data_IF_118225730812
#
_entry.id   IF_118225730812
#
_cell.length_a   1.000
_cell.length_b   1.000
_cell.length_c   1.000
_cell.angle_alpha   90.00
_cell.angle_beta   90.00
_cell.angle_gamma   90.00
#
_symmetry.space_group_name_H-M   'P 1'
#
loop_
_entity.id
_entity.type
_entity.pdbx_description
1 polymer ?
#
# COMPACT_ATOMS: atom_id res chain seq x y z
N UNK A 1 -3.61 18.15 22.76
CA UNK A 1 -4.04 17.33 22.67
C UNK A 1 -2.90 15.91 23.19
N UNK A 2 -2.62 16.00 24.33
CA UNK A 2 -1.48 15.04 24.59
C UNK A 2 -1.08 13.27 24.21
N UNK A 3 -0.47 13.50 22.88
CA UNK A 3 -0.10 12.20 22.29
C UNK A 3 0.77 11.56 23.05
N UNK A 4 1.74 11.52 23.90
CA UNK A 4 3.00 11.95 24.11
C UNK A 4 2.66 10.11 25.61
N UNK A 5 1.94 10.23 26.22
CA UNK A 5 1.91 9.09 26.87
C UNK A 5 1.68 7.52 26.55
N UNK A 6 0.62 7.78 25.22
CA UNK A 6 0.33 6.38 24.86
C UNK A 6 1.47 5.75 24.01
N UNK A 7 2.44 6.63 23.71
CA UNK A 7 3.63 5.59 22.85
C UNK A 7 4.29 5.41 23.65
N UNK A 8 4.84 5.41 24.79
CA UNK A 8 5.38 4.64 25.67
C UNK A 8 5.71 2.60 25.87
N UNK A 9 4.08 2.72 25.93
CA UNK A 9 4.06 1.06 26.14
C UNK A 9 3.92 0.74 25.15
N UNK A 10 4.04 0.94 23.66
CA UNK A 10 3.67 0.38 22.59
C UNK A 10 4.78 -0.03 21.63
N UNK A 11 6.41 -0.40 22.48
CA UNK A 11 7.06 0.01 22.10
C UNK A 11 7.54 0.81 20.75
N UNK A 12 7.20 1.57 20.76
CA UNK A 12 7.07 2.60 19.75
C UNK A 12 6.93 2.66 18.19
N UNK A 13 5.92 1.72 17.74
CA UNK A 13 5.61 1.28 16.90
C UNK A 13 4.53 2.29 15.90
N UNK A 14 5.15 3.10 14.81
CA UNK A 14 4.56 4.09 14.04
C UNK A 14 4.81 3.38 12.97
N UNK A 15 3.73 4.61 11.95
CA UNK A 15 3.95 4.44 10.46
C UNK A 15 4.48 5.69 10.00
N UNK A 16 5.33 6.43 9.73
CA UNK A 16 6.00 7.35 9.17
C UNK A 16 6.67 7.16 7.41
N UNK A 17 6.14 7.34 6.67
CA UNK A 17 6.49 7.83 5.17
C UNK A 17 7.23 9.19 4.93
N UNK A 18 8.67 9.12 4.49
CA UNK A 18 9.43 10.41 4.03
C UNK A 18 8.01 10.92 3.12
N UNK A 19 8.15 9.89 1.71
CA UNK A 19 7.04 10.29 0.78
C UNK A 19 5.81 11.23 1.01
N UNK A 20 5.20 10.63 2.35
CA UNK A 20 4.10 11.27 2.37
C UNK A 20 3.83 12.46 3.05
N UNK A 21 5.35 12.81 3.52
CA UNK A 21 5.69 14.79 4.13
C UNK A 21 6.02 15.04 2.71
N UNK A 22 5.99 15.19 1.33
CA UNK A 22 6.18 15.82 0.20
C UNK A 22 5.09 16.26 -0.68
N UNK A 23 5.56 17.41 -0.80
CA UNK A 23 3.99 18.12 -1.79
C UNK A 23 3.66 17.06 -3.03
N UNK A 24 2.68 17.08 -3.68
CA UNK A 24 1.76 16.60 -4.88
C UNK A 24 3.53 16.28 -5.77
N UNK A 25 3.16 18.10 -6.19
CA UNK A 25 4.51 17.92 -7.12
C UNK A 25 5.71 17.33 -6.99
N UNK A 26 6.34 17.47 -5.66
CA UNK A 26 7.62 16.78 -5.64
C UNK A 26 7.43 15.25 -5.56
N UNK A 27 6.93 14.36 -5.22
CA UNK A 27 6.14 13.07 -5.34
C UNK A 27 6.12 13.17 -6.89
N UNK A 28 5.57 14.04 -7.78
CA UNK A 28 5.16 13.07 -9.34
C UNK A 28 6.84 13.38 -9.75
N UNK A 29 7.32 14.41 -9.75
CA UNK A 29 8.37 14.28 -10.29
C UNK A 29 9.55 13.82 -9.39
N UNK A 30 9.54 13.03 -8.32
CA UNK A 30 10.76 11.68 -8.28
C UNK A 30 10.04 10.68 -8.84
N UNK A 31 8.73 10.39 -8.83
CA UNK A 31 7.85 9.24 -9.87
C UNK A 31 8.59 9.14 -11.21
N UNK A 32 8.12 10.51 -11.98
CA UNK A 32 9.05 10.72 -12.98
C UNK A 32 10.48 10.54 -13.36
N UNK A 33 11.77 10.97 -12.57
CA UNK A 33 12.87 11.26 -12.06
C UNK A 33 13.20 9.71 -12.18
N UNK A 34 12.76 9.04 -11.01
CA UNK A 34 12.96 7.41 -11.47
C UNK A 34 12.65 6.94 -12.52
N UNK A 35 11.74 6.97 -13.32
CA UNK A 35 10.92 6.36 -14.43
C UNK A 35 11.96 6.43 -15.16
N UNK A 36 12.18 7.82 -15.73
CA UNK A 36 13.15 8.51 -16.66
C UNK A 36 14.31 7.58 -16.48
N UNK A 37 14.98 7.72 -15.30
CA UNK A 37 16.39 7.16 -14.84
C UNK A 37 16.57 5.31 -15.02
N UNK A 38 15.80 5.16 -14.91
CA UNK A 38 15.47 3.43 -15.11
C UNK A 38 15.55 3.44 -17.11
N UNK A 39 14.13 4.13 -17.03
CA UNK A 39 14.28 3.84 -19.03
C UNK A 39 16.15 4.49 -19.67
N UNK A 40 16.24 5.46 -19.29
CA UNK A 40 17.84 5.76 -19.70
C UNK A 40 18.86 4.96 -19.47
N UNK A 41 18.51 4.13 -18.26
CA UNK A 41 19.91 3.04 -17.84
C UNK A 41 19.35 1.97 -18.51
N UNK A 42 18.46 1.33 -18.98
CA UNK A 42 17.70 0.07 -19.75
C UNK A 42 18.42 0.85 -21.14
N UNK A 43 18.70 1.94 -21.94
CA UNK A 43 19.15 2.14 -23.53
C UNK A 43 20.46 2.54 -23.45
N UNK A 44 20.60 2.58 -22.45
CA UNK A 44 22.34 2.81 -22.31
C UNK A 44 22.81 1.54 -22.46
N UNK A 45 22.75 0.28 -21.55
CA UNK A 45 22.74 -0.70 -21.50
C UNK A 45 22.59 -1.57 -22.73
N UNK A 46 21.59 -1.50 -23.55
CA UNK A 46 21.30 -1.75 -24.89
C UNK A 46 22.62 -1.17 -25.51
N UNK A 47 22.44 -0.20 -25.64
CA UNK A 47 23.97 0.82 -26.98
C UNK A 47 24.92 0.43 -26.72
N UNK A 48 25.43 0.28 -25.51
CA UNK A 48 26.86 -0.38 -25.02
C UNK A 48 26.68 -1.48 -25.46
N UNK A 49 25.53 -3.00 -24.93
CA UNK A 49 25.32 -4.48 -25.33
C UNK A 49 25.98 -4.31 -27.05
N UNK A 50 25.10 -3.27 -28.03
CA UNK A 50 25.53 -3.27 -29.04
C UNK A 50 27.04 -2.78 -29.62
N UNK A 51 27.75 -2.00 -28.91
CA UNK A 51 29.21 -1.73 -29.36
C UNK A 51 30.08 -2.79 -29.79
N UNK A 52 30.71 -2.57 -31.02
CA UNK A 52 31.73 -2.83 -31.24
C UNK A 52 32.95 -3.14 -30.97
N UNK A 53 33.35 -2.03 -29.63
CA UNK A 53 34.31 -2.69 -28.51
C UNK A 53 33.58 -3.63 -27.57
N UNK A 54 34.93 -4.29 -27.83
CA UNK A 54 34.32 -5.60 -26.68
C UNK A 54 34.42 -5.44 -24.96
N UNK A 55 35.67 -4.41 -24.80
CA UNK A 55 35.48 -3.62 -23.02
C UNK A 55 33.57 -3.04 -23.38
N UNK A 56 33.33 -2.28 -24.44
CA UNK A 56 31.91 -1.56 -24.18
C UNK A 56 30.88 -2.44 -23.76
N UNK A 57 30.89 -3.27 -24.29
CA UNK A 57 29.99 -4.59 -24.67
C UNK A 57 30.19 -5.27 -23.31
N UNK A 58 30.83 -6.06 -22.73
CA UNK A 58 31.11 -6.53 -21.58
C UNK A 58 30.56 -5.78 -20.34
N UNK A 59 30.89 -4.42 -20.20
CA UNK A 59 30.58 -3.33 -19.25
C UNK A 59 28.84 -3.50 -19.47
N UNK A 60 28.26 -3.06 -20.72
CA UNK A 60 27.12 -3.40 -21.26
C UNK A 60 26.31 -4.27 -20.75
N UNK A 61 26.78 -5.64 -20.36
CA UNK A 61 26.15 -6.84 -20.14
C UNK A 61 25.94 -6.94 -18.83
N UNK A 62 27.21 -6.48 -18.19
CA UNK A 62 27.23 -6.38 -16.69
C UNK A 62 26.49 -5.48 -16.09
N UNK A 63 26.46 -3.92 -16.66
CA UNK A 63 25.02 -3.10 -16.20
C UNK A 63 24.09 -3.81 -16.31
N UNK A 64 23.38 -4.14 -17.66
CA UNK A 64 22.03 -4.92 -17.52
C UNK A 64 21.87 -5.92 -16.70
N UNK A 65 22.79 -6.53 -16.12
CA UNK A 65 22.54 -8.07 -15.39
C UNK A 65 22.05 -7.05 -14.14
N UNK A 66 23.25 -5.92 -13.33
CA UNK A 66 23.01 -5.31 -13.17
C UNK A 66 21.39 -4.87 -12.28
N UNK A 67 20.75 -4.18 -13.55
CA UNK A 67 19.69 -3.48 -13.39
C UNK A 67 18.44 -4.53 -12.95
N UNK A 68 18.58 -6.21 -13.95
CA UNK A 68 17.95 -6.89 -14.08
C UNK A 68 18.04 -7.51 -12.78
N UNK A 69 19.01 -7.90 -11.64
CA UNK A 69 19.40 -8.13 -10.22
C UNK A 69 18.28 -7.10 -9.62
N UNK A 70 18.40 -5.64 -10.16
CA UNK A 70 18.03 -4.69 -8.95
C UNK A 70 16.74 -4.96 -9.07
N UNK A 71 15.71 -5.24 -10.52
CA UNK A 71 14.46 -5.00 -10.59
C UNK A 71 13.85 -6.41 -9.71
N UNK A 72 14.81 -7.70 -10.47
CA UNK A 72 14.16 -8.78 -9.38
C UNK A 72 14.18 -8.56 -8.24
N UNK A 73 15.41 -7.84 -7.46
CA UNK A 73 15.11 -7.92 -5.75
C UNK A 73 13.93 -7.16 -5.43
N UNK A 74 13.69 -6.21 -6.44
CA UNK A 74 12.65 -5.57 -5.82
C UNK A 74 10.66 -6.26 -5.86
N UNK A 75 11.22 -7.39 -6.69
CA UNK A 75 9.84 -8.34 -6.71
C UNK A 75 10.18 -9.54 -5.57
N UNK A 76 11.83 -9.62 -5.26
CA UNK A 76 11.81 -10.65 -4.03
C UNK A 76 11.57 -10.53 -2.83
N UNK A 77 11.56 -9.15 -2.64
CA UNK A 77 11.55 -8.00 -1.45
C UNK A 77 9.80 -8.05 -1.15
N UNK A 78 9.11 -8.42 -2.52
CA UNK A 78 7.61 -8.01 -1.82
C UNK A 78 6.76 -9.53 -1.25
N UNK A 79 8.32 -10.57 -1.20
CA UNK A 79 7.70 -11.94 -0.72
C UNK A 79 8.55 -11.82 0.89
N UNK A 80 9.36 -11.20 1.50
CA UNK A 80 10.48 -10.99 2.42
C UNK A 80 9.78 -11.35 3.65
N UNK A 81 9.82 -12.04 4.36
CA UNK A 81 9.86 -12.86 6.13
C UNK A 81 10.34 -12.37 6.95
N UNK A 82 11.07 -11.17 6.56
CA UNK A 82 12.12 -10.36 7.35
C UNK A 82 11.08 -10.26 9.08
N UNK A 83 12.11 -10.54 10.34
CA UNK A 83 11.37 -10.06 11.30
C UNK A 83 11.40 -8.41 11.95
N UNK A 84 10.11 -8.27 12.50
CA UNK A 84 9.55 -6.98 12.66
C UNK A 84 11.12 -6.51 13.84
N UNK A 85 11.82 -5.76 13.80
CA UNK A 85 12.76 -5.23 14.21
C UNK A 85 12.14 -4.21 15.69
N UNK A 86 10.87 -3.59 15.51
CA UNK A 86 10.60 -2.37 16.18
C UNK A 86 10.71 -1.19 15.40
N UNK A 87 10.14 -0.31 15.91
CA UNK A 87 10.05 1.40 15.61
C UNK A 87 9.07 1.44 13.94
N UNK A 88 9.54 2.18 13.07
CA UNK A 88 8.93 2.38 11.84
C UNK A 88 8.34 1.49 10.98
N UNK A 89 7.22 1.10 10.47
CA UNK A 89 6.51 0.60 9.50
C UNK A 89 6.65 0.41 8.54
N UNK A 90 6.98 1.99 7.85
CA UNK A 90 7.03 2.10 6.99
C UNK A 90 8.50 1.28 6.18
N UNK A 91 9.02 0.97 6.72
CA UNK A 91 10.11 0.10 6.35
C UNK A 91 9.73 -1.63 6.27
N UNK A 92 8.58 -1.90 7.14
CA UNK A 92 7.90 -3.34 7.44
C UNK A 92 6.68 -3.31 6.59
N UNK A 93 6.54 -2.67 5.33
CA UNK A 93 5.04 -2.39 4.31
C UNK A 93 5.49 -3.18 3.49
N UNK A 94 4.87 -4.15 2.26
CA UNK A 94 4.93 -4.32 1.29
C UNK A 94 4.84 -3.61 0.54
N UNK A 95 5.62 -3.72 -0.88
CA UNK A 95 5.90 -2.55 -1.95
C UNK A 95 4.23 -2.52 -2.58
N UNK A 96 3.58 -3.16 -2.88
CA UNK A 96 1.87 -3.51 -3.06
C UNK A 96 1.34 -2.58 -2.48
N UNK A 97 1.09 -2.56 -1.11
CA UNK A 97 0.33 -2.60 0.08
C UNK A 97 0.92 -0.92 0.21
N UNK A 98 2.13 -0.37 0.14
CA UNK A 98 2.88 1.21 0.04
C UNK A 98 2.31 1.69 -1.43
N UNK A 99 2.18 1.25 -2.57
CA UNK A 99 1.83 1.97 -3.33
C UNK A 99 0.26 2.18 -3.44
N UNK A 100 -0.58 1.06 -2.63
CA UNK A 100 -1.78 1.80 -2.94
C UNK A 100 -2.47 2.66 -1.73
N UNK A 101 -1.82 3.06 -0.33
CA UNK A 101 -1.12 4.12 0.19
C UNK A 101 -1.11 5.86 -0.37
N UNK A 102 -0.08 5.04 -1.40
CA UNK A 102 0.51 6.40 -2.13
C UNK A 102 -0.54 6.66 -3.27
N UNK A 103 -1.03 6.20 -3.52
CA UNK A 103 -1.89 6.35 -4.69
C UNK A 103 -3.58 6.61 -4.60
N UNK A 104 -4.10 6.23 -2.84
CA UNK A 104 -4.74 6.89 -2.30
C UNK A 104 -4.64 8.18 -1.51
N UNK A 105 -3.72 8.72 -1.07
CA UNK A 105 -2.76 10.00 -0.49
C UNK A 105 -3.31 10.68 -1.91
N UNK A 106 -2.50 10.29 -2.74
CA UNK A 106 -2.62 11.68 -3.72
C UNK A 106 -4.19 11.45 -4.61
N UNK A 107 -4.88 10.86 -4.45
CA UNK A 107 -6.43 10.69 -5.77
C UNK A 107 -7.30 11.55 -4.53
N UNK A 108 -7.04 11.46 -2.92
CA UNK A 108 -7.83 11.68 -1.81
C UNK A 108 -7.35 13.61 -2.20
N UNK A 109 -6.08 13.77 -2.19
CA UNK A 109 -5.63 15.26 -2.45
C UNK A 109 -6.07 15.71 -3.76
N UNK A 110 -6.42 15.30 -4.37
CA UNK A 110 -6.49 16.08 -5.97
C UNK A 110 -8.31 15.93 -5.72
N UNK A 111 -8.92 14.67 -5.62
CA UNK A 111 -10.43 14.63 -5.59
C UNK A 111 -11.31 14.92 -4.53
N UNK A 112 -10.74 15.49 -3.78
CA UNK A 112 -11.09 15.44 -2.43
C UNK A 112 -11.58 14.04 -1.58
N UNK A 113 -12.28 13.85 -0.41
CA UNK A 113 -13.14 13.31 0.13
C UNK A 113 -12.10 11.95 1.22
N UNK A 114 -12.49 11.19 2.27
CA UNK A 114 -11.96 10.33 3.07
C UNK A 114 -11.22 9.59 2.12
N UNK A 115 -9.19 9.65 3.34
CA UNK A 115 -8.72 9.00 2.90
C UNK A 115 -8.63 7.70 3.41
N UNK A 116 -9.69 6.86 4.28
CA UNK A 116 -10.28 5.83 3.84
C UNK A 116 -10.63 5.10 3.20
N UNK A 117 -11.73 5.90 2.48
CA UNK A 117 -12.51 5.31 1.23
C UNK A 117 -12.05 5.46 -0.06
N UNK A 118 -10.43 6.27 -0.05
CA UNK A 118 -9.97 6.03 -1.36
C UNK A 118 -8.87 5.01 -1.22
N UNK A 119 -8.45 4.77 0.23
CA UNK A 119 -7.24 3.32 0.17
C UNK A 119 -8.53 1.74 0.01
N UNK A 120 -10.25 2.03 0.18
CA UNK A 120 -11.14 0.92 0.26
C UNK A 120 -10.97 0.65 -1.18
N UNK A 121 -11.25 2.21 -2.17
CA UNK A 121 -11.50 1.68 -3.01
C UNK A 121 -9.94 1.08 -4.04
N UNK A 122 -9.03 1.47 -3.65
CA UNK A 122 -7.63 1.38 -4.12
C UNK A 122 -7.27 -0.76 -4.12
N UNK A 123 -7.67 -0.93 -2.86
CA UNK A 123 -8.00 -2.10 -2.47
C UNK A 123 -8.71 -3.16 -3.00
N UNK A 124 -9.86 -2.64 -3.56
CA UNK A 124 -11.19 -3.32 -3.71
C UNK A 124 -10.68 -3.58 -5.45
N UNK A 125 -10.00 -2.63 -6.05
CA UNK A 125 -9.63 -2.80 -7.27
C UNK A 125 -8.62 -4.20 -7.75
N UNK A 126 -7.94 -4.48 -6.46
CA UNK A 126 -6.94 -5.57 -6.11
C UNK A 126 -7.28 -7.08 -6.64
N UNK A 127 -7.50 -7.96 -7.16
CA UNK A 127 -8.07 -9.19 -8.04
C UNK A 127 -7.83 -10.11 -6.58
N UNK A 128 -6.90 -10.09 -6.01
CA UNK A 128 -6.80 -10.71 -4.74
C UNK A 128 -8.14 -10.07 -3.75
N UNK A 129 -7.99 -8.79 -3.63
CA UNK A 129 -9.13 -8.28 -2.18
C UNK A 129 -10.55 -8.88 -3.27
N UNK A 130 -10.34 -8.76 -4.50
CA UNK A 130 -12.14 -9.42 -5.06
C UNK A 130 -12.06 -10.17 -5.19
N UNK A 131 -11.03 -11.56 -5.09
CA UNK A 131 -11.35 -12.65 -4.41
C UNK A 131 -11.80 -13.16 -3.33
N UNK A 132 -11.15 -12.28 -2.24
CA UNK A 132 -11.75 -12.48 -0.72
C UNK A 132 -13.10 -11.68 -0.45
N UNK A 133 -13.28 -10.63 -1.81
CA UNK A 133 -14.64 -10.17 -1.29
C UNK A 133 -16.01 -11.20 -2.36
N UNK A 134 -15.50 -11.95 -3.27
CA UNK A 134 -16.18 -13.12 -3.65
C UNK A 134 -16.54 -14.68 -2.38
N UNK A 135 -15.44 -14.47 -2.07
CA UNK A 135 -15.64 -15.77 -0.87
C UNK A 135 -16.77 -15.29 0.14
N UNK A 136 -16.61 -14.20 0.38
CA UNK A 136 -17.31 -13.55 0.98
C UNK A 136 -19.07 -13.09 0.70
N UNK A 137 -19.40 -13.35 -0.33
CA UNK A 137 -20.49 -13.42 -1.09
C UNK A 137 -20.72 -11.73 -1.79
N UNK A 138 -19.75 -11.19 -1.56
CA UNK A 138 -20.17 -10.05 -2.16
C UNK A 138 -19.36 -9.59 -3.33
N UNK A 139 -20.95 -9.32 -4.55
CA UNK A 139 -20.34 -9.07 -5.83
C UNK A 139 -18.87 -7.82 -6.11
N UNK A 140 -18.07 -8.04 -6.50
CA UNK A 140 -16.80 -7.01 -6.13
C UNK A 140 -16.94 -5.76 -7.04
N UNK A 141 -18.17 -5.69 -8.10
CA UNK A 141 -18.60 -4.56 -8.93
C UNK A 141 -19.88 -3.92 -8.16
N UNK A 142 -20.42 -4.46 -7.38
CA UNK A 142 -21.27 -3.85 -6.52
C UNK A 142 -21.02 -3.17 -5.68
N UNK A 143 -19.67 -3.57 -4.58
CA UNK A 143 -18.97 -3.19 -3.89
C UNK A 143 -18.17 -1.43 -3.90
N UNK A 144 -17.46 -2.01 -5.61
CA UNK A 144 -16.97 -0.72 -5.94
C UNK A 144 -17.86 0.48 -6.29
N UNK A 145 -19.21 0.41 -6.68
CA UNK A 145 -20.17 1.27 -7.52
C UNK A 145 -20.44 1.66 -5.96
N UNK A 146 -20.38 0.88 -4.83
CA UNK A 146 -21.37 1.62 -2.90
C UNK A 146 -19.67 2.60 -3.13
N UNK A 147 -18.85 2.05 -3.05
CA UNK A 147 -17.50 3.24 -2.02
C UNK A 147 -17.29 4.20 -3.64
N UNK A 148 -17.83 4.33 -4.56
CA UNK A 148 -17.70 5.45 -5.74
C UNK A 148 -18.70 6.21 -5.01
N UNK A 149 -20.25 5.62 -4.70
CA UNK A 149 -21.08 6.56 -4.72
C UNK A 149 -20.88 7.28 -3.51
N UNK A 150 -19.66 6.78 -2.29
CA UNK A 150 -19.74 7.10 -1.17
C UNK A 150 -18.55 8.29 -1.49
N UNK A 151 -17.75 7.87 -1.55
CA UNK A 151 -16.97 8.93 -2.70
C UNK A 151 -17.12 9.95 -3.59
N UNK A 152 -18.42 10.12 -4.02
CA UNK A 152 -18.99 11.19 -4.98
C UNK A 152 -19.82 12.03 -3.91
N UNK A 153 -20.43 11.66 -3.08
CA UNK A 153 -21.51 12.08 -2.18
C UNK A 153 -20.04 12.73 -0.79
N UNK A 154 -18.96 12.73 -0.74
CA UNK A 154 -18.01 13.46 -0.02
C UNK A 154 -17.69 14.79 -0.80
N UNK A 155 -17.95 14.95 -2.01
CA UNK A 155 -17.25 16.26 -2.88
C UNK A 155 -17.25 16.93 -2.11
N UNK A 156 -15.94 17.60 -1.81
CA UNK A 156 -15.82 19.00 -0.58
C UNK A 156 -14.81 18.43 0.64
N UNK A 157 -15.02 17.37 1.12
CA UNK A 157 -14.71 17.34 2.19
C UNK A 157 -13.04 17.32 2.19
N UNK A 158 -12.36 18.58 2.54
CA UNK A 158 -11.11 18.58 2.61
C UNK A 158 -10.37 18.16 3.65
N UNK A 159 -9.32 16.96 3.90
CA UNK A 159 -8.89 16.61 5.03
C UNK A 159 -7.66 17.24 4.88
N UNK A 160 -6.73 17.70 5.81
CA UNK A 160 -5.58 18.21 5.97
C UNK A 160 -4.46 16.98 5.78
N UNK A 161 -3.59 17.87 5.18
CA UNK A 161 -2.46 16.58 5.09
C UNK A 161 -1.78 15.95 6.09
N UNK A 162 -1.72 16.94 7.54
CA UNK A 162 -1.51 15.55 8.79
C UNK A 162 -2.31 15.43 8.49
N UNK A 163 -3.60 15.35 8.72
CA UNK A 163 -4.90 14.42 9.22
C UNK A 163 -4.95 13.21 8.78
N UNK A 164 -4.55 13.00 7.00
CA UNK A 164 -4.58 12.26 6.24
C UNK A 164 -3.34 11.03 6.78
N UNK A 165 -2.10 12.21 7.05
CA UNK A 165 -1.30 11.05 7.48
C UNK A 165 -1.45 10.26 8.71
N UNK A 166 -1.98 11.44 10.12
CA UNK A 166 -1.88 10.34 11.08
C UNK A 166 -2.96 9.23 11.05
N UNK A 167 -4.26 9.22 9.98
CA UNK A 167 -4.96 8.40 9.47
C UNK A 167 -4.57 7.34 8.62
N UNK A 168 -3.59 7.06 8.05
CA UNK A 168 -2.65 6.26 7.53
C UNK A 168 -2.10 5.79 8.61
N UNK A 169 -1.34 5.87 9.67
CA UNK A 169 -0.27 5.81 10.51
C UNK A 169 -1.25 4.88 11.41
N UNK A 170 -2.72 5.34 11.35
CA UNK A 170 -3.72 4.53 12.25
C UNK A 170 -3.99 3.35 11.65
N UNK A 171 -4.47 3.07 10.63
CA UNK A 171 -4.74 2.11 9.81
C UNK A 171 -3.42 1.22 9.58
N UNK A 172 -2.73 2.10 9.08
CA UNK A 172 -1.05 0.55 9.19
C UNK A 172 -0.66 -0.02 10.51
N UNK A 173 -0.90 0.73 11.49
CA UNK A 173 -0.28 0.37 12.87
C UNK A 173 -1.70 -0.80 13.17
N UNK A 174 -2.88 -0.27 13.13
CA UNK A 174 -4.21 -1.34 13.19
C UNK A 174 -3.91 -2.74 12.37
N UNK A 175 -3.12 -2.62 11.21
CA UNK A 175 -3.01 -3.87 10.48
C UNK A 175 -1.77 -4.44 11.08
N UNK A 176 -1.01 -4.03 11.55
CA UNK A 176 -0.08 -4.38 12.02
C UNK A 176 -0.67 -5.43 13.28
N UNK A 177 -1.45 -4.77 14.28
CA UNK A 177 -1.94 -5.45 15.32
C UNK A 177 -2.13 -6.59 15.15
N UNK A 178 -3.04 -6.18 14.27
CA UNK A 178 -4.55 -7.62 13.58
C UNK A 178 -3.63 -8.61 13.57
N UNK A 179 -2.41 -8.96 13.03
CA UNK A 179 -2.13 -9.82 12.08
C UNK A 179 -1.69 -10.92 13.38
N UNK A 180 -1.56 -10.87 14.57
CA UNK A 180 -1.57 -12.02 15.44
C UNK A 180 -1.88 -13.30 15.09
N UNK A 181 -0.77 -14.64 15.37
CA UNK A 181 1.01 -14.46 16.38
C UNK A 181 1.60 -13.82 15.35
N UNK A 182 1.54 -14.78 13.97
CA UNK A 182 2.60 -14.18 13.08
C UNK A 182 2.75 -12.72 12.20
N UNK A 183 3.71 -12.08 12.50
CA UNK A 183 4.17 -10.41 11.98
C UNK A 183 4.80 -10.79 10.50
N UNK A 184 4.29 -10.16 9.50
CA UNK A 184 4.75 -10.29 8.74
C UNK A 184 4.48 -8.84 8.19
N UNK A 185 5.68 -8.26 7.01
CA UNK A 185 5.21 -7.40 6.58
C UNK A 185 4.23 -6.97 6.13
N UNK A 186 3.34 -5.73 6.13
CA UNK A 186 2.19 -5.28 6.24
C UNK A 186 1.78 -5.14 4.63
N UNK A 187 0.66 -6.28 3.83
CA UNK A 187 0.05 -6.62 3.09
C UNK A 187 -1.10 -5.74 2.32
N UNK A 188 -1.48 -5.88 1.47
CA UNK A 188 -2.76 -5.47 0.83
C UNK A 188 -4.29 -5.98 1.88
N UNK A 189 -3.77 -7.37 2.36
CA UNK A 189 -5.10 -7.78 2.90
C UNK A 189 -4.81 -7.58 4.05
N UNK A 190 -3.85 -6.96 5.02
CA UNK A 190 -4.02 -6.63 6.43
C UNK A 190 -4.13 -5.43 6.33
N UNK A 191 -3.88 -4.25 5.31
CA UNK A 191 -4.92 -3.29 5.41
C UNK A 191 -6.27 -3.40 5.27
N UNK A 192 -6.42 -4.03 3.95
CA UNK A 192 -8.04 -4.21 4.30
C UNK A 192 -8.79 -5.05 5.18
N UNK A 193 -8.45 -5.62 5.80
CA UNK A 193 -8.82 -6.27 7.25
C UNK A 193 -8.96 -4.98 8.38
N UNK A 194 -7.46 -4.18 8.31
CA UNK A 194 -7.87 -3.27 9.33
C UNK A 194 -8.77 -1.97 8.98
N UNK A 195 -8.87 -2.35 8.01
CA UNK A 195 -9.79 -0.96 7.39
C UNK A 195 -11.01 -1.24 7.78
N UNK A 196 -11.80 -2.35 7.40
CA UNK A 196 -13.01 -3.07 8.07
C UNK A 196 -13.26 -2.88 9.40
N UNK A 197 -12.02 -3.24 10.21
CA UNK A 197 -12.12 -3.08 11.69
C UNK A 197 -11.90 -1.74 12.02
N UNK A 198 -11.72 -0.41 11.33
CA UNK A 198 -11.25 0.79 11.73
C UNK A 198 -12.74 1.76 12.28
N UNK A 199 -12.64 2.34 13.70
CA UNK A 199 -13.66 3.14 13.69
C UNK A 199 -14.22 4.38 13.35
N UNK A 200 -14.29 4.23 11.59
CA UNK A 200 -14.65 5.37 10.49
C UNK A 200 -16.02 4.95 10.32
N UNK A 201 -16.93 5.67 10.77
CA UNK A 201 -18.29 5.69 10.67
C UNK A 201 -18.85 5.75 8.51
N UNK A 202 -18.13 6.31 8.00
CA UNK A 202 -18.20 6.08 6.29
C UNK A 202 -17.49 4.72 5.80
N UNK A 203 -16.51 4.51 6.46
CA UNK A 203 -15.96 3.01 6.22
C UNK A 203 -17.18 1.63 6.80
N UNK A 204 -18.01 2.02 8.14
CA UNK A 204 -18.92 1.38 8.73
C UNK A 204 -20.13 1.25 7.55
N UNK A 205 -20.31 1.93 7.30
CA UNK A 205 -21.60 2.46 6.42
C UNK A 205 -21.73 1.39 4.97
N UNK A 206 -20.16 1.63 4.59
CA UNK A 206 -19.90 0.75 3.16
C UNK A 206 -19.98 -0.59 4.18
N UNK A 207 -19.22 -1.06 4.76
CA UNK A 207 -19.28 -2.66 4.91
C UNK A 207 -20.60 -3.32 5.61
N UNK A 208 -21.20 -2.10 6.07
CA UNK A 208 -22.63 -2.97 6.67
C UNK A 208 -23.42 -2.86 5.55
N UNK A 209 -23.58 -2.03 4.77
CA UNK A 209 -24.15 -2.42 3.56
C UNK A 209 -24.14 -3.82 2.51
N UNK A 210 -23.01 -4.57 3.15
CA UNK A 210 -22.96 -6.21 2.82
C UNK A 210 -22.63 -6.70 3.80
N UNK A 211 -23.50 -6.84 4.91
CA UNK A 211 -23.15 -7.12 5.90
C UNK A 211 -22.44 -8.09 6.37
N UNK A 212 -20.63 -7.99 6.02
CA UNK A 212 -19.24 -8.57 6.07
C UNK A 212 -19.32 -8.73 7.32
N UNK A 213 -19.07 -9.52 8.25
CA UNK A 213 -18.39 -9.85 9.12
C UNK A 213 -16.92 -9.89 9.43
N UNK A 214 -16.64 -9.63 10.94
CA UNK A 214 -15.39 -9.25 11.41
C UNK A 214 -14.78 -11.28 11.44
N UNK A 215 -15.93 -12.06 11.61
CA UNK A 215 -15.59 -13.23 12.12
C UNK A 215 -15.40 -14.14 10.46
N UNK A 216 -16.18 -13.87 9.46
CA UNK A 216 -15.87 -14.38 8.43
C UNK A 216 -15.18 -13.82 7.53
N UNK A 217 -14.82 -12.70 7.45
CA UNK A 217 -13.70 -11.95 7.14
C UNK A 217 -12.60 -13.00 7.73
N UNK A 218 -12.27 -13.04 9.12
CA UNK A 218 -11.29 -13.90 9.77
C UNK A 218 -10.79 -15.01 9.14
N UNK A 219 -12.29 -15.91 9.11
CA UNK A 219 -11.98 -17.28 8.52
C UNK A 219 -11.58 -17.14 7.14
N UNK A 220 -12.19 -16.35 6.23
CA UNK A 220 -11.59 -16.28 5.10
C UNK A 220 -10.59 -16.30 4.46
N UNK A 221 -9.47 -15.19 5.70
CA UNK A 221 -8.11 -15.15 5.35
C UNK A 221 -7.52 -15.93 5.85
N UNK A 222 -7.94 -17.19 7.12
CA UNK A 222 -7.03 -18.15 7.20
C UNK A 222 -7.39 -19.04 6.26
N UNK A 223 -8.30 -19.37 5.46
CA UNK A 223 -7.85 -20.59 4.57
C UNK A 223 -7.04 -19.84 3.19
N UNK A 224 -6.79 -18.53 3.27
CA UNK A 224 -5.73 -18.11 2.03
C UNK A 224 -4.24 -18.17 2.96
N UNK A 225 -4.13 -18.24 4.22
CA UNK A 225 -2.92 -18.79 4.85
C UNK A 225 -2.34 -20.02 4.90
N UNK A 226 -3.73 -20.60 4.54
CA UNK A 226 -3.04 -22.34 4.92
C UNK A 226 -2.44 -22.83 3.47
N UNK A 227 -2.79 -22.14 2.54
CA UNK A 227 -2.86 -22.54 1.20
C UNK A 227 -1.46 -21.94 0.01
N UNK A 228 -0.66 -21.12 1.00
CA UNK A 228 0.83 -20.81 0.76
C UNK A 228 1.84 -21.63 1.68
#
# INVERSE_FOLDING_TARGET
MNLSENEKESGGIYYEDKILKLSQVERLVVQVLRSVAIIFSLIASFVLILSDLFILRVVGVMFFAYLAFELGRLVYLANDDRRFKGGNLATYIKPRARGVIISAYNRSTTLTGSIYIHILKELAEREFIQKILKDLGVRPGEFMSRVEKHLSEEKGLRETGSWKRARINELVRGAFILQQPDKHPVGEVDLFRALINIDSERVQRIVGLFEISRDELDSVLRSYRLIK
#
